data_IF_791533197569
#
_entry.id   IF_791533197569
#
_cell.length_a   1.000
_cell.length_b   1.000
_cell.length_c   1.000
_cell.angle_alpha   90.00
_cell.angle_beta   90.00
_cell.angle_gamma   90.00
#
_symmetry.space_group_name_H-M   'P 1'
#
loop_
_entity.id
_entity.type
_entity.pdbx_description
1 polymer ?
#
# COMPACT_ATOMS: atom_id res chain seq x y z
N UNK A 1 9.46 24.00 -4.67
CA UNK A 1 10.90 22.83 -4.08
C UNK A 1 10.92 21.96 -3.99
N UNK A 2 11.45 20.72 -4.36
CA UNK A 2 12.07 19.52 -3.89
C UNK A 2 12.87 19.71 -2.44
N UNK A 3 12.83 18.74 -1.44
CA UNK A 3 13.67 18.49 -0.05
C UNK A 3 14.02 17.50 0.12
N UNK A 4 15.07 17.25 1.08
CA UNK A 4 15.97 16.37 1.56
C UNK A 4 16.15 16.52 2.80
N UNK A 5 16.27 15.03 3.20
CA UNK A 5 16.47 15.03 5.09
C UNK A 5 17.01 15.58 5.74
N UNK A 6 17.14 16.40 6.76
CA UNK A 6 17.48 17.71 7.48
C UNK A 6 18.55 17.15 8.39
N UNK A 7 19.39 17.59 7.79
CA UNK A 7 21.00 17.46 8.42
C UNK A 7 21.42 18.43 9.24
N UNK A 8 21.85 18.11 10.42
CA UNK A 8 21.95 19.25 11.56
C UNK A 8 23.49 20.11 11.53
N UNK A 9 23.95 20.09 10.38
CA UNK A 9 24.47 20.79 10.04
C UNK A 9 23.99 21.56 9.00
N UNK A 10 24.27 23.29 8.49
CA UNK A 10 23.61 23.85 7.30
C UNK A 10 24.42 24.05 5.79
N UNK A 11 25.36 23.37 6.53
CA UNK A 11 26.36 23.52 5.26
C UNK A 11 26.33 22.31 4.56
N UNK A 12 26.07 21.10 5.11
CA UNK A 12 25.41 19.60 4.40
C UNK A 12 24.15 19.74 4.07
N UNK A 13 22.97 20.35 4.39
CA UNK A 13 22.08 20.97 3.60
C UNK A 13 22.20 21.51 2.60
N UNK A 14 23.34 22.60 2.59
CA UNK A 14 23.36 23.39 1.45
C UNK A 14 24.47 22.66 0.11
N UNK A 15 25.36 21.23 0.50
CA UNK A 15 26.33 20.76 -0.61
C UNK A 15 24.58 19.82 -0.99
N UNK A 16 24.20 19.33 -0.38
CA UNK A 16 22.91 17.91 -0.41
C UNK A 16 22.19 18.88 -1.97
N UNK A 17 21.74 19.96 -1.54
CA UNK A 17 20.65 20.81 -2.30
C UNK A 17 21.75 21.20 -3.87
N UNK A 18 22.63 21.34 -3.82
CA UNK A 18 23.92 21.53 -4.98
C UNK A 18 24.39 20.62 -5.81
N UNK A 19 24.31 19.36 -4.99
CA UNK A 19 24.55 18.05 -5.60
C UNK A 19 23.40 17.84 -6.32
N UNK A 20 21.84 17.54 -5.62
CA UNK A 20 21.05 17.27 -6.62
C UNK A 20 20.56 18.12 -7.53
N UNK A 21 20.85 19.29 -7.31
CA UNK A 21 20.52 20.58 -8.83
C UNK A 21 21.60 19.91 -10.10
N UNK A 22 22.93 19.80 -9.17
CA UNK A 22 23.89 19.27 -10.35
C UNK A 22 23.63 18.15 -11.16
N UNK A 23 22.82 17.40 -10.81
CA UNK A 23 22.38 15.87 -11.21
C UNK A 23 21.42 16.42 -11.75
N UNK A 24 20.79 16.80 -11.53
CA UNK A 24 19.25 17.18 -12.85
C UNK A 24 19.99 17.98 -13.95
N UNK A 25 21.11 18.71 -13.47
CA UNK A 25 21.09 19.97 -15.05
C UNK A 25 22.10 18.28 -15.94
N UNK A 26 22.49 17.29 -15.12
CA UNK A 26 23.34 16.60 -16.39
C UNK A 26 22.65 15.48 -16.77
N UNK A 27 21.43 15.16 -16.48
CA UNK A 27 20.51 14.56 -16.31
C UNK A 27 19.52 14.85 -17.82
N UNK A 28 20.02 14.39 -18.84
CA UNK A 28 19.38 14.54 -20.20
C UNK A 28 17.39 14.29 -20.15
N UNK A 29 17.00 13.26 -19.56
CA UNK A 29 16.14 12.39 -19.55
C UNK A 29 15.81 11.45 -18.43
N UNK A 30 14.35 11.94 -17.50
CA UNK A 30 14.00 11.08 -16.41
C UNK A 30 12.59 10.94 -16.86
N UNK A 31 12.04 9.55 -16.66
CA UNK A 31 10.59 9.30 -16.45
C UNK A 31 9.96 10.10 -14.98
N UNK A 32 9.22 10.45 -15.65
CA UNK A 32 7.96 11.42 -14.50
C UNK A 32 6.51 10.77 -14.42
N UNK A 33 5.87 10.97 -13.26
CA UNK A 33 4.03 10.62 -13.44
C UNK A 33 3.79 12.25 -13.27
N UNK A 34 2.99 12.46 -14.05
CA UNK A 34 2.06 13.72 -13.83
C UNK A 34 0.62 13.14 -13.92
N UNK A 35 -0.26 14.13 -12.73
CA UNK A 35 -1.30 14.14 -12.56
C UNK A 35 -2.18 15.80 -13.40
N UNK A 36 -4.15 14.67 -13.77
CA UNK A 36 -4.36 16.27 -14.39
C UNK A 36 -4.48 17.20 -13.96
N UNK A 37 -5.19 17.27 -13.09
CA UNK A 37 -5.92 18.24 -11.49
C UNK A 37 -4.32 18.89 -11.39
N UNK A 38 -3.17 18.22 -11.75
CA UNK A 38 -1.69 19.24 -11.00
C UNK A 38 -0.63 19.10 -12.01
N UNK A 39 -0.82 20.08 -13.17
CA UNK A 39 -0.17 20.25 -14.26
C UNK A 39 1.26 21.12 -14.49
N UNK A 40 1.32 21.63 -13.06
CA UNK A 40 2.46 21.98 -12.89
C UNK A 40 3.30 21.12 -11.79
N UNK A 41 2.85 20.13 -11.66
CA UNK A 41 3.53 19.20 -10.82
C UNK A 41 3.86 18.26 -11.61
N UNK A 42 5.62 17.54 -11.14
CA UNK A 42 5.98 16.18 -12.04
C UNK A 42 6.38 15.17 -10.11
N UNK A 43 5.97 14.36 -10.40
CA UNK A 43 6.62 13.05 -9.60
C UNK A 43 7.35 12.25 -9.95
N UNK A 44 8.87 12.30 -9.95
CA UNK A 44 10.14 11.36 -9.90
C UNK A 44 9.84 9.96 -9.93
N UNK A 45 9.05 9.67 -8.74
CA UNK A 45 8.90 8.19 -7.90
C UNK A 45 7.11 8.05 -7.55
N UNK A 46 6.56 7.36 -8.07
CA UNK A 46 5.27 6.92 -7.81
C UNK A 46 5.18 5.70 -6.53
N UNK A 47 5.03 6.85 -5.29
CA UNK A 47 4.53 6.48 -3.98
C UNK A 47 3.86 4.83 -4.22
N UNK A 48 3.12 4.37 -4.93
CA UNK A 48 2.01 3.16 -4.81
C UNK A 48 2.18 3.02 -6.12
N UNK A 49 2.82 1.57 -5.83
CA UNK A 49 3.27 0.44 -7.64
C UNK A 49 1.92 -0.54 -7.25
N UNK A 50 2.16 -1.37 -8.37
CA UNK A 50 1.18 -2.37 -9.05
C UNK A 50 1.38 -3.47 -7.85
N UNK A 51 2.60 -3.49 -7.08
CA UNK A 51 2.89 -4.73 -6.15
C UNK A 51 1.57 -4.14 -4.92
N UNK A 52 1.72 -2.56 -4.24
CA UNK A 52 0.70 -2.26 -3.12
C UNK A 52 -0.75 -2.55 -3.66
N UNK A 53 -0.99 -2.61 -4.93
CA UNK A 53 -2.20 -2.27 -5.18
C UNK A 53 -2.48 -4.35 -5.49
N UNK A 54 -1.47 -4.55 -5.26
CA UNK A 54 -1.82 -6.66 -5.20
C UNK A 54 -1.89 -7.06 -4.06
N UNK A 55 -1.17 -6.37 -2.66
CA UNK A 55 -1.10 -6.63 -1.51
C UNK A 55 -2.45 -6.06 -0.91
N UNK A 56 -2.82 -4.84 -1.35
CA UNK A 56 -4.65 -4.37 -0.96
C UNK A 56 -5.36 -5.21 -1.21
N UNK A 57 -5.38 -6.26 -2.56
CA UNK A 57 -6.58 -6.93 -2.52
C UNK A 57 -6.50 -8.75 -2.26
N UNK A 58 -4.98 -9.02 -2.32
CA UNK A 58 -4.51 -9.98 -1.70
C UNK A 58 -5.10 -10.66 -0.44
N UNK A 59 -4.53 -9.90 0.56
CA UNK A 59 -4.79 -10.38 1.65
C UNK A 59 -6.12 -10.09 2.30
N UNK A 60 -7.05 -9.34 1.99
CA UNK A 60 -8.54 -9.67 2.33
C UNK A 60 -9.11 -10.53 1.80
N UNK A 61 -8.64 -10.76 0.64
CA UNK A 61 -9.24 -12.31 -0.27
C UNK A 61 -9.03 -13.57 0.49
N UNK A 62 -7.51 -13.45 1.32
CA UNK A 62 -7.25 -14.95 1.78
C UNK A 62 -7.47 -14.94 2.56
N UNK A 63 -7.73 -13.41 3.78
CA UNK A 63 -8.87 -14.00 4.95
C UNK A 63 -10.36 -14.18 4.77
N UNK A 64 -10.94 -14.14 3.60
CA UNK A 64 -12.04 -14.48 3.28
C UNK A 64 -12.60 -15.65 2.78
N UNK A 65 -11.48 -16.39 1.89
CA UNK A 65 -10.91 -17.91 1.44
C UNK A 65 -11.12 -18.20 3.00
N UNK A 66 -9.71 -18.47 3.92
CA UNK A 66 -9.88 -18.81 5.20
C UNK A 66 -10.84 -18.89 5.88
N UNK A 67 -11.46 -17.88 6.22
CA UNK A 67 -12.64 -18.07 6.95
C UNK A 67 -13.44 -18.92 6.53
N UNK A 68 -13.80 -18.74 5.21
CA UNK A 68 -14.82 -19.35 4.58
C UNK A 68 -14.87 -20.86 4.54
N UNK A 69 -13.46 -21.38 4.22
CA UNK A 69 -13.02 -22.82 4.37
C UNK A 69 -13.27 -23.19 5.77
N UNK A 70 -12.75 -22.07 6.84
CA UNK A 70 -12.99 -22.92 8.27
C UNK A 70 -14.16 -23.44 8.50
N UNK A 71 -15.41 -22.66 8.03
CA UNK A 71 -16.64 -22.36 8.07
C UNK A 71 -17.08 -23.66 7.69
N UNK A 72 -16.64 -24.13 6.12
CA UNK A 72 -17.32 -25.05 5.67
C UNK A 72 -16.35 -26.57 6.17
N UNK A 73 -15.49 -26.70 6.88
CA UNK A 73 -14.69 -27.63 7.30
C UNK A 73 -15.66 -28.22 8.75
N UNK A 74 -15.96 -27.18 9.53
CA UNK A 74 -16.47 -27.22 10.61
C UNK A 74 -17.98 -27.89 10.38
N UNK A 75 -18.48 -27.02 9.19
CA UNK A 75 -19.81 -27.58 9.28
C UNK A 75 -19.98 -28.62 8.64
N UNK A 76 -19.06 -29.32 8.12
CA UNK A 76 -19.25 -30.94 7.48
C UNK A 76 -18.54 -31.39 8.48
N UNK A 77 -17.80 -31.39 9.63
CA UNK A 77 -17.40 -31.93 10.30
C UNK A 77 -18.04 -32.34 11.51
N UNK A 78 -18.92 -31.46 11.61
CA UNK A 78 -20.09 -31.31 12.83
C UNK A 78 -21.47 -31.34 12.59
N UNK A 79 -22.20 -31.80 11.20
CA UNK A 79 -22.68 -32.51 10.61
C UNK A 79 -24.64 -31.43 10.93
N UNK A 80 -24.26 -30.43 11.42
CA UNK A 80 -25.29 -29.17 11.91
C UNK A 80 -25.27 -29.84 13.92
N UNK A 81 -24.66 -30.96 14.17
CA UNK A 81 -24.99 -31.19 15.64
C UNK A 81 -24.93 -30.17 16.39
N UNK A 82 -23.93 -28.76 16.48
CA UNK A 82 -23.93 -28.20 17.13
C UNK A 82 -24.70 -26.88 17.00
N UNK A 83 -25.27 -26.52 15.90
CA UNK A 83 -26.03 -25.64 15.99
C UNK A 83 -27.52 -26.26 15.53
N UNK A 84 -27.49 -27.35 15.97
CA UNK A 84 -29.76 -27.73 15.55
C UNK A 84 -29.62 -27.75 17.21
N UNK A 85 -28.63 -27.39 18.17
CA UNK A 85 -29.23 -27.95 19.51
C UNK A 85 -29.45 -26.29 20.57
N UNK A 86 -29.34 -25.11 19.27
CA UNK A 86 -30.03 -23.95 20.67
C UNK A 86 -31.23 -23.30 19.41
N UNK A 87 -32.29 -24.37 18.96
CA UNK A 87 -33.43 -23.93 18.90
C UNK A 87 -34.74 -24.47 19.55
N UNK A 88 -34.89 -24.19 20.70
CA UNK A 88 -35.91 -24.02 21.47
C UNK A 88 -36.02 -23.58 22.72
N UNK A 89 -35.92 -22.45 22.92
CA UNK A 89 -36.03 -21.34 24.16
C UNK A 89 -36.45 -20.31 24.20
N UNK A 90 -37.38 -19.67 22.54
CA UNK A 90 -37.92 -18.15 23.05
C UNK A 90 -39.34 -18.35 22.72
N UNK A 91 -40.47 -18.29 23.65
CA UNK A 91 -41.37 -17.77 23.86
C UNK A 91 -42.35 -18.85 23.85
#
# INVERSE_FOLDING_TARGET
CATSSCHRQNSANHEWVQNFCQLIKNTVQFTCYVHEDHINEALLHKFYGPSTMFDTLFWPLTLLFVSSLCLIITWSFDKCHVWHDEKTIIA
#
